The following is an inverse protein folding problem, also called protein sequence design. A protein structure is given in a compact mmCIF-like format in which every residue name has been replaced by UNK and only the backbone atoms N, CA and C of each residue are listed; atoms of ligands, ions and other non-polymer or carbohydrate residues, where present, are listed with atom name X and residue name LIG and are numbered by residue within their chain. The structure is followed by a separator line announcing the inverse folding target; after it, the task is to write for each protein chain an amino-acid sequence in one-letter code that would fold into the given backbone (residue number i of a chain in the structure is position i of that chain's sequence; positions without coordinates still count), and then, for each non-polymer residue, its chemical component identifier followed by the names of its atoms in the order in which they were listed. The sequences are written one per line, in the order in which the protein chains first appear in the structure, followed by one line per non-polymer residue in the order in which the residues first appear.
data_IF_082684088397
#
_entry.id   IF_082684088397
#
_cell.length_a   1.000
_cell.length_b   1.000
_cell.length_c   1.000
_cell.angle_alpha   90.00
_cell.angle_beta   90.00
_cell.angle_gamma   90.00
#
_symmetry.space_group_name_H-M   'P 1'
#
loop_
_entity.id
_entity.type
_entity.pdbx_description
1 polymer ?
#
# COMPACT_ATOMS: atom_id res chain seq x y z
N UNK A 1 6.05 -9.26 23.30
CA UNK A 1 5.34 -9.75 22.31
C UNK A 1 4.94 -11.73 23.03
N UNK A 2 5.42 -12.37 23.18
CA UNK A 2 5.80 -13.35 23.96
C UNK A 2 4.32 -13.70 24.80
N UNK A 3 4.57 -12.70 25.86
CA UNK A 3 3.68 -12.48 26.61
C UNK A 3 1.78 -12.11 26.06
N UNK A 4 2.16 -11.54 25.39
CA UNK A 4 1.08 -10.89 23.92
C UNK A 4 -0.23 -12.06 23.78
N UNK A 5 0.92 -13.04 23.37
CA UNK A 5 0.47 -14.33 22.69
C UNK A 5 -0.09 -15.37 23.52
N UNK A 6 0.60 -14.96 24.79
CA UNK A 6 -0.09 -16.21 25.73
C UNK A 6 -1.20 -15.57 26.91
N UNK A 7 -1.22 -14.40 27.14
CA UNK A 7 -2.43 -13.19 26.65
C UNK A 7 -3.90 -13.46 25.79
N UNK A 8 -3.43 -13.48 24.77
CA UNK A 8 -4.40 -14.12 23.71
C UNK A 8 -4.82 -15.21 23.66
N UNK A 9 -4.16 -16.06 24.16
CA UNK A 9 -4.95 -17.87 24.43
C UNK A 9 -5.44 -17.68 25.74
N UNK A 10 -4.98 -17.35 26.68
CA UNK A 10 -5.78 -16.96 28.12
C UNK A 10 -6.64 -16.50 27.64
N UNK A 11 -7.34 -15.14 26.96
CA UNK A 11 -8.35 -14.98 26.70
C UNK A 11 -9.16 -15.82 25.78
N UNK A 12 -9.30 -17.04 25.04
CA UNK A 12 -9.02 -17.84 24.01
C UNK A 12 -9.45 -16.71 22.57
N UNK A 13 -8.77 -15.93 22.72
CA UNK A 13 -8.63 -15.12 20.81
C UNK A 13 -8.15 -15.69 20.00
N UNK A 14 -8.38 -16.13 19.05
CA UNK A 14 -7.25 -16.58 17.83
C UNK A 14 -6.05 -15.99 17.10
N UNK A 15 -5.28 -16.04 17.57
CA UNK A 15 -3.76 -15.47 17.58
C UNK A 15 -2.88 -16.43 17.23
N UNK A 16 -2.33 -17.07 16.28
CA UNK A 16 -1.30 -17.85 15.99
C UNK A 16 -0.37 -17.57 15.99
N UNK A 17 0.96 -17.65 16.06
CA UNK A 17 2.25 -16.86 15.57
C UNK A 17 3.01 -17.00 14.14
N UNK A 18 2.54 -18.42 13.76
CA UNK A 18 2.53 -18.23 12.59
C UNK A 18 1.99 -18.10 11.10
N UNK A 19 1.00 -16.96 11.67
CA UNK A 19 0.63 -16.11 10.46
C UNK A 19 0.84 -15.12 10.41
N UNK A 20 2.31 -14.99 10.81
CA UNK A 20 2.90 -13.63 10.39
C UNK A 20 4.07 -14.40 9.34
N UNK A 21 4.09 -15.82 9.49
CA UNK A 21 4.84 -16.38 8.48
C UNK A 21 3.81 -16.45 7.00
N UNK A 22 2.96 -15.39 5.97
CA UNK A 22 2.28 -15.28 5.00
C UNK A 22 2.85 -16.42 3.93
N UNK A 23 2.09 -16.87 3.46
CA UNK A 23 1.58 -17.92 2.82
C UNK A 23 0.85 -17.45 1.33
N UNK A 24 -0.07 -16.68 1.74
CA UNK A 24 -0.79 -15.98 0.85
C UNK A 24 -1.14 -14.37 0.63
N UNK A 25 -0.47 -14.01 -0.06
CA UNK A 25 -0.58 -12.39 0.04
C UNK A 25 -2.07 -12.05 -0.75
N UNK A 26 -2.68 -11.21 -0.21
CA UNK A 26 -4.00 -10.43 -0.96
C UNK A 26 -3.93 -9.30 -1.75
N UNK A 27 -4.89 -9.69 -2.54
CA UNK A 27 -4.37 -8.32 -3.86
C UNK A 27 -5.86 -7.48 -3.97
N UNK A 28 -5.59 -6.18 -3.15
CA UNK A 28 -6.92 -5.59 -3.11
C UNK A 28 -7.42 -4.99 -4.03
N UNK A 29 -9.05 -4.92 -4.17
CA UNK A 29 -9.51 -4.81 -5.77
C UNK A 29 -9.36 -3.61 -6.53
N UNK A 30 -9.41 -3.84 -7.77
CA UNK A 30 -8.54 -2.91 -9.11
C UNK A 30 -9.05 -1.40 -8.83
N UNK A 31 -10.21 -1.40 -8.27
CA UNK A 31 -10.80 -0.11 -8.12
C UNK A 31 -10.08 0.71 -6.67
N UNK A 32 -9.21 0.52 -6.12
CA UNK A 32 -8.73 0.56 -5.20
C UNK A 32 -7.13 1.20 -5.57
N UNK A 33 -6.96 0.85 -6.32
CA UNK A 33 -5.62 0.75 -7.15
C UNK A 33 -6.19 0.73 -8.96
N UNK A 34 -6.38 2.02 -9.03
CA UNK A 34 -6.88 2.35 -10.44
C UNK A 34 -6.40 2.40 -11.90
N UNK A 35 -5.88 1.95 -12.94
CA UNK A 35 -5.45 2.36 -14.04
C UNK A 35 -6.24 3.61 -15.08
N UNK A 36 -5.42 4.34 -15.49
CA UNK A 36 -6.60 5.41 -15.73
C UNK A 36 -5.76 5.84 -17.31
N UNK A 37 -6.50 5.59 -18.41
CA UNK A 37 -6.09 6.16 -19.38
C UNK A 37 -6.24 7.42 -19.85
N UNK A 38 -4.86 8.12 -20.36
CA UNK A 38 -4.63 9.26 -20.25
C UNK A 38 -4.35 10.06 -21.78
N UNK A 39 -4.64 11.46 -22.54
CA UNK A 39 -4.60 11.70 -23.66
C UNK A 39 -3.36 11.26 -24.12
N UNK A 40 -3.07 10.73 -25.76
CA UNK A 40 -2.04 10.18 -26.32
C UNK A 40 -2.03 8.78 -26.10
N UNK A 41 -2.80 8.07 -25.64
CA UNK A 41 -2.47 6.57 -25.24
C UNK A 41 -1.71 6.38 -24.22
N UNK A 42 -1.31 7.14 -23.38
CA UNK A 42 -0.18 6.65 -22.10
C UNK A 42 -1.69 6.50 -21.08
N UNK A 43 -0.81 5.49 -20.05
CA UNK A 43 -1.79 4.90 -18.50
C UNK A 43 -1.46 5.95 -17.48
N UNK A 44 -2.10 6.34 -16.41
CA UNK A 44 -1.83 6.71 -14.99
C UNK A 44 -2.25 5.54 -14.26
N UNK A 45 -0.71 4.91 -13.80
CA UNK A 45 -0.70 3.73 -12.87
C UNK A 45 -0.88 4.40 -11.27
N UNK A 46 -1.62 3.13 -10.57
CA UNK A 46 -1.02 2.92 -9.13
C UNK A 46 -0.07 2.90 -8.50
N UNK A 47 1.01 2.92 -8.14
CA UNK A 47 2.34 2.54 -7.47
C UNK A 47 1.97 0.83 -6.65
N UNK A 48 0.56 0.92 -6.09
CA UNK A 48 0.72 -0.75 -6.06
C UNK A 48 0.60 -1.57 -6.96
N UNK A 49 0.31 -1.07 -7.98
CA UNK A 49 -0.01 -1.96 -9.31
C UNK A 49 2.15 -2.78 -9.61
N UNK A 50 2.63 -1.56 -9.50
CA UNK A 50 4.26 -2.14 -9.72
C UNK A 50 4.89 -2.52 -8.60
N UNK A 51 3.90 -2.70 -7.27
CA UNK A 51 4.90 -3.28 -6.56
C UNK A 51 4.21 -4.72 -6.56
N UNK A 52 2.89 -5.14 -6.61
CA UNK A 52 2.23 -6.57 -6.79
C UNK A 52 2.70 -7.19 -8.12
N UNK A 53 3.15 -6.42 -9.29
CA UNK A 53 4.03 -6.63 -10.44
C UNK A 53 4.69 -7.21 -10.17
N UNK A 54 6.30 -6.73 -9.20
CA UNK A 54 7.05 -7.07 -8.47
C UNK A 54 6.93 -8.51 -8.17
N UNK A 55 6.05 -8.69 -7.14
CA UNK A 55 5.93 -9.70 -6.38
C UNK A 55 5.22 -11.25 -7.01
N UNK A 56 4.63 -10.90 -8.27
CA UNK A 56 4.33 -11.71 -9.45
C UNK A 56 4.90 -12.14 -10.19
N UNK A 57 5.78 -11.34 -10.47
CA UNK A 57 6.89 -11.88 -11.24
C UNK A 57 8.19 -12.63 -10.27
N UNK A 58 8.56 -11.98 -9.44
CA UNK A 58 9.33 -12.72 -8.15
C UNK A 58 9.24 -14.16 -7.83
N UNK A 59 7.86 -14.09 -7.56
CA UNK A 59 6.99 -15.61 -7.16
C UNK A 59 6.97 -16.48 -8.67
N UNK A 60 6.54 -16.31 -9.98
CA UNK A 60 6.66 -17.33 -10.71
C UNK A 60 7.97 -17.36 -11.26
N UNK A 61 8.96 -16.68 -11.09
CA UNK A 61 10.10 -16.84 -11.36
C UNK A 61 11.21 -17.85 -10.51
N UNK A 62 10.72 -17.85 -8.87
CA UNK A 62 10.94 -18.75 -8.02
C UNK A 62 10.04 -20.10 -8.23
N UNK A 63 9.19 -20.51 -8.84
CA UNK A 63 8.48 -21.38 -8.99
C UNK A 63 8.98 -22.00 -10.45
N UNK A 64 9.64 -21.32 -11.29
CA UNK A 64 10.11 -21.64 -12.62
C UNK A 64 11.18 -22.53 -11.97
N UNK A 65 11.91 -21.57 -11.40
CA UNK A 65 13.48 -22.03 -10.87
C UNK A 65 13.60 -23.62 -9.99
N UNK A 66 12.40 -24.14 -9.27
CA UNK A 66 11.99 -24.39 -8.65
C UNK A 66 11.78 -25.96 -9.30
N UNK A 67 10.67 -26.20 -10.53
CA UNK A 67 10.03 -26.79 -11.29
C UNK A 67 12.02 -27.44 -12.32
N UNK A 68 12.37 -26.56 -12.95
CA UNK A 68 13.82 -26.89 -13.36
C UNK A 68 15.41 -27.47 -12.28
N UNK A 69 14.90 -27.47 -10.73
CA UNK A 69 15.60 -27.64 -9.70
C UNK A 69 17.23 -27.07 -9.70
N UNK A 70 16.86 -25.99 -10.01
CA UNK A 70 17.90 -24.92 -10.09
C UNK A 70 18.55 -24.66 -8.63
N UNK A 71 20.21 -24.90 -8.80
CA UNK A 71 20.86 -24.77 -7.51
C UNK A 71 20.63 -24.17 -6.72
N UNK A 72 20.89 -24.87 -5.05
CA UNK A 72 20.42 -23.63 -3.98
C UNK A 72 20.50 -22.60 -4.08
N UNK A 73 21.73 -22.00 -4.59
CA UNK A 73 22.29 -20.44 -4.35
C UNK A 73 21.34 -19.66 -4.86
N UNK A 74 21.01 -19.98 -6.08
CA UNK A 74 20.19 -19.29 -7.15
C UNK A 74 19.11 -19.72 -6.35
N UNK A 75 18.08 -20.37 -5.80
CA UNK A 75 16.80 -20.78 -5.01
C UNK A 75 17.10 -19.73 -3.88
N UNK A 76 18.04 -18.97 -2.94
CA UNK A 76 18.26 -18.73 -1.59
C UNK A 76 17.99 -17.20 -2.33
N UNK A 77 18.91 -16.53 -3.24
CA UNK A 77 18.66 -15.84 -3.81
C UNK A 77 17.67 -15.26 -4.30
N UNK A 78 16.59 -15.94 -5.29
CA UNK A 78 15.01 -15.78 -5.61
C UNK A 78 14.47 -15.41 -4.05
N UNK A 79 14.05 -16.35 -3.43
CA UNK A 79 13.64 -16.64 -2.19
C UNK A 79 13.95 -15.20 -1.43
N UNK A 80 15.18 -14.61 -0.95
CA UNK A 80 15.46 -13.21 -1.02
C UNK A 80 14.63 -12.16 -1.34
N UNK A 81 14.73 -11.74 -3.22
CA UNK A 81 14.42 -11.37 -3.88
C UNK A 81 12.88 -11.68 -3.82
N UNK A 82 11.95 -12.19 -3.43
CA UNK A 82 10.80 -12.31 -3.46
C UNK A 82 10.47 -11.81 -1.92
N UNK A 83 11.22 -12.13 -0.62
CA UNK A 83 10.87 -11.57 0.10
C UNK A 83 11.12 -10.30 0.55
N UNK A 84 12.15 -9.53 -0.36
CA UNK A 84 12.13 -8.08 -0.66
C UNK A 84 10.86 -7.53 -0.93
N UNK A 85 10.40 -7.82 -2.08
CA UNK A 85 9.56 -7.99 -2.96
C UNK A 85 8.05 -7.54 -2.24
N UNK A 86 7.88 -8.15 -1.44
CA UNK A 86 6.80 -8.43 -0.60
C UNK A 86 6.60 -7.54 0.65
N UNK A 87 7.94 -7.01 1.28
CA UNK A 87 8.31 -6.61 2.54
C UNK A 87 7.89 -4.77 1.85
N UNK A 88 8.65 -4.32 0.74
CA UNK A 88 8.17 -2.95 0.01
C UNK A 88 6.73 -2.77 -0.82
N UNK A 89 6.17 -4.38 -0.96
CA UNK A 89 4.36 -4.02 -1.00
C UNK A 89 3.70 -3.68 0.26
N UNK A 90 4.31 -4.50 1.31
CA UNK A 90 3.75 -3.32 2.70
C UNK A 90 4.35 -2.53 3.14
N UNK A 91 5.57 -2.47 3.59
CA UNK A 91 6.04 -0.88 3.98
C UNK A 91 7.16 -0.66 3.15
N UNK A 92 7.65 0.14 1.98
CA UNK A 92 8.19 0.37 1.21
C UNK A 92 9.22 1.81 2.00
N UNK A 93 8.23 2.50 2.61
CA UNK A 93 9.21 3.82 3.45
C UNK A 93 10.14 3.32 4.25
N UNK A 94 9.99 2.13 5.19
CA UNK A 94 10.65 1.59 6.35
C UNK A 94 11.90 0.84 5.64
N UNK A 95 11.99 0.66 4.69
CA UNK A 95 14.03 0.59 3.98
C UNK A 95 14.41 1.52 3.61
N UNK A 96 16.10 1.50 3.50
CA UNK A 96 16.88 2.39 3.88
C UNK A 96 16.69 2.87 2.25
N UNK A 97 16.71 1.34 0.95
CA UNK A 97 16.90 1.25 -0.12
C UNK A 97 15.60 1.00 -0.49
N UNK A 98 14.65 2.14 -0.37
CA UNK A 98 12.63 2.06 -1.47
C UNK A 98 13.30 1.70 -2.24
N UNK A 99 12.37 0.66 -2.38
CA UNK A 99 11.58 0.66 -4.24
C UNK A 99 11.44 1.65 -4.75
N UNK A 100 12.01 2.37 -5.83
CA UNK A 100 11.41 3.39 -6.79
C UNK A 100 10.90 2.99 -7.89
N UNK A 101 10.14 3.82 -8.56
CA UNK A 101 9.66 4.16 -9.95
C UNK A 101 10.23 4.97 -10.78
N UNK A 102 9.58 5.36 -11.52
CA UNK A 102 10.13 6.24 -12.58
C UNK A 102 10.36 7.73 -11.94
N UNK A 103 11.18 8.48 -12.33
CA UNK A 103 11.51 9.33 -11.72
C UNK A 103 12.26 9.87 -10.59
N UNK A 104 12.61 8.39 -10.32
CA UNK A 104 13.86 8.53 -8.67
C UNK A 104 12.61 8.41 -7.55
N UNK A 105 11.64 8.30 -7.74
CA UNK A 105 10.37 8.66 -6.86
C UNK A 105 9.73 7.22 -6.19
N UNK A 106 10.19 7.35 -4.46
CA UNK A 106 9.89 6.27 -4.16
C UNK A 106 8.06 5.86 -4.11
N UNK A 107 8.01 4.45 -4.09
CA UNK A 107 6.60 3.62 -4.64
C UNK A 107 6.03 3.66 -3.33
N UNK A 108 4.71 4.30 -2.99
CA UNK A 108 3.84 3.84 -1.96
C UNK A 108 2.86 2.86 -2.06
N UNK A 109 3.78 2.35 -0.44
CA UNK A 109 3.43 0.78 -0.11
C UNK A 109 2.05 0.94 0.29
N UNK A 110 1.46 -0.24 1.17
CA UNK A 110 -0.19 -0.39 1.29
C UNK A 110 -0.33 0.35 2.76
N UNK A 111 1.20 0.29 3.81
CA UNK A 111 0.85 1.20 5.15
C UNK A 111 1.09 3.02 4.38
N UNK A 112 1.47 3.01 3.70
CA UNK A 112 1.92 4.27 3.24
C UNK A 112 0.51 4.94 2.69
N UNK A 113 -0.58 4.32 2.40
CA UNK A 113 -1.99 4.36 2.10
C UNK A 113 -3.00 4.80 2.88
N UNK A 114 -2.61 4.41 4.35
CA UNK A 114 -3.36 3.96 5.54
C UNK A 114 -2.23 5.23 6.05
N UNK A 115 -1.50 5.70 6.45
CA UNK A 115 -0.65 6.81 7.19
C UNK A 115 -0.62 7.91 6.43
N UNK A 116 0.25 9.23 7.30
CA UNK A 116 0.58 10.02 6.97
C UNK A 116 -1.04 11.38 6.10
N UNK A 117 -0.97 12.24 5.93
CA UNK A 117 -2.03 13.70 5.85
C UNK A 117 -2.76 13.10 4.65
N UNK A 118 -1.66 12.39 3.81
CA UNK A 118 -2.55 11.88 2.17
C UNK A 118 -2.97 10.53 2.30
N UNK A 119 -3.32 10.27 3.94
CA UNK A 119 -3.76 8.88 4.28
C UNK A 119 -4.85 9.08 4.36
N UNK A 120 -5.25 7.31 4.02
CA UNK A 120 -6.99 7.11 4.13
C UNK A 120 -7.35 7.68 5.20
N UNK A 121 -7.14 7.42 6.49
CA UNK A 121 -7.64 8.06 7.57
C UNK A 121 -7.68 9.76 7.68
N UNK A 122 -6.93 10.28 7.45
CA UNK A 122 -6.63 11.48 8.05
C UNK A 122 -7.66 12.80 6.51
N UNK A 123 -7.10 11.62 5.23
CA UNK A 123 -7.86 12.99 4.05
C UNK A 123 -9.23 12.28 3.88
N UNK A 124 -9.91 10.59 3.81
CA UNK A 124 -10.75 10.77 3.69
C UNK A 124 -11.62 9.94 4.54
N UNK A 125 -11.68 9.77 6.20
CA UNK A 125 -12.33 9.57 7.35
C UNK A 125 -12.88 10.82 8.16
N UNK A 126 -11.72 11.96 8.59
CA UNK A 126 -11.68 12.76 8.95
C UNK A 126 -12.39 14.16 8.57
N UNK A 127 -12.38 14.55 7.43
CA UNK A 127 -12.30 15.38 6.19
C UNK A 127 -12.88 15.32 5.36
N UNK A 128 -14.17 15.65 4.57
CA UNK A 128 -14.59 15.14 3.41
C UNK A 128 -15.02 16.33 2.56
N UNK A 129 -14.68 16.22 1.01
CA UNK A 129 -15.80 17.29 0.30
C UNK A 129 -17.44 16.95 0.69
N UNK A 130 -18.13 18.02 0.89
CA UNK A 130 -19.37 18.15 1.03
C UNK A 130 -20.21 18.92 -0.23
N UNK A 131 -21.06 18.39 -0.22
CA UNK A 131 -22.33 19.00 -1.10
C UNK A 131 -22.90 20.01 -0.11
N UNK A 132 -23.50 20.90 -1.32
CA UNK A 132 -24.00 22.14 -0.76
C UNK A 132 -22.86 23.39 -0.07
N UNK A 133 -21.91 23.30 -0.07
CA UNK A 133 -20.70 24.14 -0.19
C UNK A 133 -20.40 25.33 -0.90
N UNK A 134 -19.67 26.40 -0.52
CA UNK A 134 -19.52 27.39 -1.36
C UNK A 134 -18.22 28.29 -0.74
N UNK A 135 -17.58 28.59 -1.62
CA UNK A 135 -16.77 29.91 -0.97
C UNK A 135 -16.49 30.72 -1.97
N UNK A 136 -16.40 32.38 -1.39
CA UNK A 136 -16.37 33.42 -1.79
C UNK A 136 -15.31 34.26 -0.72
N UNK A 137 -14.50 35.23 -1.90
CA UNK A 137 -14.38 36.45 -0.65
C UNK A 137 -15.64 37.17 -0.06
N UNK A 138 -15.27 37.59 1.15
CA UNK A 138 -16.08 38.24 2.31
C UNK A 138 -15.59 40.03 1.88
N UNK A 139 -16.33 40.69 1.73
CA UNK A 139 -16.28 42.14 1.84
C UNK A 139 -16.90 42.64 2.84
N UNK A 140 -16.80 44.20 3.36
CA UNK A 140 -18.03 44.90 4.21
C UNK A 140 -19.20 45.12 3.82
N UNK A 141 -20.06 44.64 4.53
CA UNK A 141 -21.60 45.42 3.83
C UNK A 141 -22.11 45.54 4.98
N UNK A 142 -21.82 47.13 4.74
CA UNK A 142 -22.40 48.07 5.58
C UNK A 142 -23.17 48.33 6.48
N UNK A 143 -24.48 47.89 5.02
CA UNK A 143 -26.23 47.76 5.78
C UNK A 143 -26.85 47.07 5.94
N UNK A 144 -26.20 45.58 5.88
CA UNK A 144 -26.17 43.83 6.72
C UNK A 144 -26.53 43.97 7.78
N UNK A 145 -27.79 43.83 8.87
CA UNK A 145 -27.56 43.18 10.09
C UNK A 145 -27.13 41.97 10.89
N UNK A 146 -27.40 41.85 11.74
CA UNK A 146 -26.16 40.67 12.45
C UNK A 146 -26.64 39.15 11.93
N UNK A 147 -27.65 39.36 11.65
CA UNK A 147 -28.46 38.11 10.91
C UNK A 147 -28.62 37.65 9.39
N UNK A 148 -27.94 38.51 8.71
CA UNK A 148 -27.75 38.29 7.29
C UNK A 148 -26.21 38.46 6.28
#
# INVERSE_FOLDING_TARGET
VVEAFRDAHSRNVPNNPEWMIIRMVPVIPPELRPLVPLDGGRFATSDLNDLYRRVIIRNNRLKRLIDIKAPEVILRNEKRMLQEAVDSLFDNSRKVNAVRGDGNRALKSLSDMLKGKQGRFRQNLLGKRVDYSGRSVIVVGPELQLHE
#
